data_IF_553686238544
#
_entry.id   IF_553686238544
#
_cell.length_a   1.000
_cell.length_b   1.000
_cell.length_c   1.000
_cell.angle_alpha   90.00
_cell.angle_beta   90.00
_cell.angle_gamma   90.00
#
_symmetry.space_group_name_H-M   'P 1'
#
loop_
_entity.id
_entity.type
_entity.pdbx_description
1 polymer ?
#
# COMPACT_ATOMS: atom_id res chain seq x y z
N UNK A 1 -6.35 -10.82 19.26
CA UNK A 1 -4.87 -9.46 19.14
C UNK A 1 -5.07 -8.79 18.93
N UNK A 2 -5.64 -7.88 19.80
CA UNK A 2 -6.20 -6.49 19.26
C UNK A 2 -5.31 -5.26 20.11
N UNK A 3 -4.19 -4.66 19.84
CA UNK A 3 -3.52 -3.75 20.92
C UNK A 3 -2.53 -3.82 21.02
N UNK A 4 -1.41 -5.11 20.19
CA UNK A 4 0.04 -5.13 20.76
C UNK A 4 0.77 -4.21 19.86
N UNK A 5 0.26 -4.28 18.55
CA UNK A 5 1.35 -3.40 17.41
C UNK A 5 -0.35 -2.13 16.76
N UNK A 6 0.94 -0.95 16.92
CA UNK A 6 -0.25 -0.11 15.77
C UNK A 6 -0.46 -0.11 14.55
N UNK A 7 -1.53 -0.13 13.88
CA UNK A 7 -2.31 -0.04 12.70
C UNK A 7 -2.30 1.12 12.01
N UNK A 8 -1.15 0.93 10.96
CA UNK A 8 -1.33 2.36 10.16
C UNK A 8 -1.69 2.12 8.66
N UNK A 9 -2.62 3.09 8.26
CA UNK A 9 -2.64 3.08 6.82
C UNK A 9 -2.38 3.92 6.18
N UNK A 10 -1.21 3.72 4.77
CA UNK A 10 -1.12 4.52 3.81
C UNK A 10 -2.37 4.66 2.76
N UNK A 11 -2.35 6.25 2.78
CA UNK A 11 -3.38 6.61 1.80
C UNK A 11 -2.82 7.41 0.39
N UNK A 12 -2.86 7.75 -0.48
CA UNK A 12 -2.35 8.31 -1.37
C UNK A 12 -2.46 7.81 -3.42
N UNK A 13 -2.08 8.41 -3.52
CA UNK A 13 -2.32 8.22 -4.81
C UNK A 13 -0.59 7.01 -5.37
N UNK A 14 -1.24 6.01 -6.13
CA UNK A 14 -0.65 4.90 -6.38
C UNK A 14 0.52 5.39 -7.30
N UNK A 15 0.29 6.46 -8.01
CA UNK A 15 1.95 6.88 -8.70
C UNK A 15 3.00 7.55 -7.95
N UNK A 16 2.90 7.16 -6.72
CA UNK A 16 4.06 6.92 -6.01
C UNK A 16 4.77 5.61 -5.40
N UNK A 17 4.67 4.70 -6.20
CA UNK A 17 5.27 3.12 -5.34
C UNK A 17 6.59 3.38 -4.37
N UNK A 18 7.37 3.82 -4.78
CA UNK A 18 8.53 3.94 -4.56
C UNK A 18 8.64 4.29 -3.01
N UNK A 19 8.01 5.16 -3.18
CA UNK A 19 7.33 6.16 -1.62
C UNK A 19 6.71 5.12 -0.87
N UNK A 20 5.44 4.70 -1.52
CA UNK A 20 4.81 3.77 -0.61
C UNK A 20 5.99 2.48 -0.03
N UNK A 21 7.05 1.89 -1.05
CA UNK A 21 7.77 1.02 -0.53
C UNK A 21 8.71 0.98 0.56
N UNK A 22 9.15 2.50 0.21
CA UNK A 22 10.36 2.60 1.31
C UNK A 22 9.19 3.16 2.48
N UNK A 23 8.13 3.65 3.36
CA UNK A 23 7.22 3.84 3.93
C UNK A 23 7.21 2.78 4.82
N UNK A 24 6.36 1.48 3.85
CA UNK A 24 6.29 0.16 4.29
C UNK A 24 7.01 -0.17 4.81
N UNK A 25 7.95 -0.38 4.37
CA UNK A 25 9.68 -1.03 4.65
C UNK A 25 10.01 -0.43 6.47
N UNK A 26 9.81 0.91 6.14
CA UNK A 26 10.42 1.78 7.44
C UNK A 26 9.22 1.26 8.69
N UNK A 27 8.02 2.09 8.35
CA UNK A 27 7.02 1.73 9.52
C UNK A 27 6.69 0.19 9.46
N UNK A 28 7.22 -1.06 8.89
CA UNK A 28 7.13 -2.09 9.14
C UNK A 28 8.16 -2.88 10.58
N UNK A 29 9.30 -2.60 10.01
CA UNK A 29 10.50 -2.58 11.06
C UNK A 29 10.56 -1.63 12.39
N UNK A 30 9.90 -0.57 12.51
CA UNK A 30 9.21 0.11 14.20
C UNK A 30 8.18 -0.77 14.38
N UNK A 31 7.86 -2.00 13.85
CA UNK A 31 6.80 -3.21 14.45
C UNK A 31 5.01 -2.72 14.59
N UNK A 32 5.15 -2.00 13.46
CA UNK A 32 3.43 -1.44 13.02
C UNK A 32 2.57 -2.37 12.06
N UNK A 33 1.78 -3.03 12.03
CA UNK A 33 1.19 -3.44 10.74
C UNK A 33 0.59 -2.33 9.90
N UNK A 34 1.37 -2.17 8.81
CA UNK A 34 1.16 -1.31 7.96
C UNK A 34 0.24 -2.21 6.67
N UNK A 35 -0.91 -0.97 6.51
CA UNK A 35 -1.86 -1.87 5.27
C UNK A 35 -1.72 -0.38 4.28
N UNK A 36 -0.79 -0.83 3.38
CA UNK A 36 -0.80 -0.49 2.24
C UNK A 36 -1.74 -0.02 0.80
N UNK A 37 -1.64 1.30 0.00
CA UNK A 37 -2.39 0.80 -1.24
C UNK A 37 -2.39 -0.49 -2.16
N UNK A 38 -3.69 -0.93 -2.52
CA UNK A 38 -3.22 -2.60 -2.92
C UNK A 38 -2.94 -2.79 -4.59
N UNK A 39 -2.08 -2.11 -5.19
CA UNK A 39 -1.74 -2.02 -6.48
C UNK A 39 -0.20 -2.02 -7.10
N UNK A 40 0.39 -2.57 -6.24
CA UNK A 40 1.85 -2.85 -6.41
C UNK A 40 2.34 -3.98 -6.92
N UNK A 41 1.57 -5.10 -7.04
CA UNK A 41 2.18 -6.58 -7.67
C UNK A 41 1.21 -6.83 -8.35
N UNK A 42 1.41 -7.41 -9.38
CA UNK A 42 1.60 -8.50 -10.32
C UNK A 42 2.32 -8.69 -11.07
N UNK A 43 3.63 -9.13 -10.83
CA UNK A 43 4.73 -9.46 -11.75
C UNK A 43 4.45 -11.02 -11.90
N UNK A 44 3.33 -11.46 -12.05
CA UNK A 44 2.86 -12.64 -12.51
C UNK A 44 1.95 -13.10 -12.98
N UNK A 45 0.60 -12.27 -13.20
CA UNK A 45 -1.03 -12.01 -13.77
C UNK A 45 -0.76 -10.53 -14.78
N UNK A 46 -1.13 -11.10 -15.87
CA UNK A 46 -1.05 -9.73 -17.32
C UNK A 46 -2.69 -9.69 -17.10
N UNK A 47 -3.69 -9.52 -16.03
CA UNK A 47 -4.55 -9.23 -15.96
C UNK A 47 -5.50 -8.76 -15.19
N UNK A 48 -5.02 -8.02 -14.01
CA UNK A 48 -5.75 -6.36 -13.25
C UNK A 48 -5.51 -5.27 -14.05
N UNK A 49 -6.79 -4.95 -15.15
CA UNK A 49 -7.29 -3.65 -15.75
C UNK A 49 -6.70 -2.08 -14.93
N UNK A 50 -6.40 -1.42 -16.19
CA UNK A 50 -6.06 -0.19 -16.29
C UNK A 50 -7.55 0.45 -16.09
N UNK A 51 -7.99 0.38 -15.08
CA UNK A 51 -9.15 1.52 -14.79
C UNK A 51 -9.54 0.98 -13.13
N UNK A 52 -9.79 2.33 -12.66
CA UNK A 52 -9.95 2.78 -10.56
C UNK A 52 -8.54 2.85 -10.35
N UNK A 53 -8.54 3.88 -10.05
CA UNK A 53 -9.44 5.28 -10.08
C UNK A 53 -8.39 6.39 -10.07
N UNK A 54 -8.77 7.21 -10.87
CA UNK A 54 -8.45 8.58 -11.06
C UNK A 54 -9.25 9.55 -12.31
N UNK A 55 -10.35 9.37 -11.59
CA UNK A 55 -11.70 9.90 -12.15
C UNK A 55 -12.43 9.54 -11.33
N UNK A 56 -13.20 10.05 -10.08
CA UNK A 56 -14.09 10.53 -9.58
C UNK A 56 -14.15 11.15 -7.84
N UNK A 57 -14.27 12.17 -8.27
CA UNK A 57 -14.40 13.92 -7.19
C UNK A 57 -13.30 13.51 -5.89
#
# INVERSE_FOLDING_TARGET
MQGKYPVITLCGSTRFKEQFMEAQKKLTLEGNIVISVGLFGHSGDQEVWEKHFCEDA
#
